data_IF_045385432940
#
_entry.id   IF_045385432940
#
_cell.length_a   1.000
_cell.length_b   1.000
_cell.length_c   1.000
_cell.angle_alpha   90.00
_cell.angle_beta   90.00
_cell.angle_gamma   90.00
#
_symmetry.space_group_name_H-M   'P 1'
#
loop_
_entity.id
_entity.type
_entity.pdbx_description
1 polymer ?
#
# COMPACT_ATOMS: atom_id res chain seq x y z
N UNK A 1 -8.11 -1.97 -8.59
CA UNK A 1 -8.05 -2.22 -9.86
C UNK A 1 -6.25 -2.57 -9.89
N UNK A 2 -5.99 -3.41 -9.71
CA UNK A 2 -4.57 -3.66 -9.28
C UNK A 2 -3.65 -3.86 -10.84
N UNK A 3 -2.30 -2.99 -10.26
CA UNK A 3 -1.34 -2.96 -11.88
C UNK A 3 -0.55 -3.75 -10.92
N UNK A 4 -0.32 -5.09 -11.72
CA UNK A 4 1.16 -5.96 -11.78
C UNK A 4 2.18 -4.90 -12.29
N UNK A 5 2.37 -3.89 -13.01
CA UNK A 5 3.64 -3.20 -13.31
C UNK A 5 4.43 -2.33 -12.57
N UNK A 6 3.19 -2.11 -11.34
CA UNK A 6 4.21 -0.94 -10.07
C UNK A 6 3.61 -1.72 -8.78
N UNK A 7 3.51 -2.95 -8.58
CA UNK A 7 3.34 -3.49 -7.26
C UNK A 7 2.74 -2.50 -6.64
N UNK A 8 1.26 -2.29 -6.73
CA UNK A 8 0.70 -1.07 -6.31
C UNK A 8 -1.02 -1.62 -6.18
N UNK A 9 -1.82 -0.68 -4.67
CA UNK A 9 -3.23 -1.24 -4.92
C UNK A 9 -3.88 0.15 -4.41
N UNK A 10 -4.41 0.47 -5.62
CA UNK A 10 -5.26 2.10 -5.49
C UNK A 10 -6.70 1.79 -4.43
N UNK A 11 -6.81 2.50 -3.39
CA UNK A 11 -7.98 2.60 -2.83
C UNK A 11 -8.77 4.21 -3.17
N UNK A 12 -10.20 3.82 -3.48
CA UNK A 12 -10.79 4.96 -3.48
C UNK A 12 -10.28 5.89 -4.80
N UNK A 13 -9.74 5.22 -5.84
CA UNK A 13 -8.95 5.82 -7.10
C UNK A 13 -10.38 6.40 -7.87
N UNK A 14 -10.54 7.98 -8.29
CA UNK A 14 -11.18 8.56 -9.28
C UNK A 14 -10.32 8.73 -10.36
N UNK A 15 -10.73 8.09 -11.65
CA UNK A 15 -10.10 8.17 -12.76
C UNK A 15 -10.44 9.43 -13.75
N UNK A 16 -11.02 10.50 -13.26
CA UNK A 16 -11.42 11.16 -13.79
C UNK A 16 -10.94 12.50 -13.54
N UNK A 17 -10.41 12.73 -12.04
CA UNK A 17 -10.03 13.95 -10.94
C UNK A 17 -8.38 13.11 -10.85
N UNK A 18 -7.78 11.61 -11.45
CA UNK A 18 -7.10 10.94 -10.89
C UNK A 18 -6.25 11.40 -9.27
N UNK A 19 -7.42 11.46 -8.95
CA UNK A 19 -7.41 11.46 -6.69
C UNK A 19 -7.33 9.94 -6.16
N UNK A 20 -7.17 9.82 -5.17
CA UNK A 20 -7.16 8.46 -4.68
C UNK A 20 -6.08 8.15 -3.31
N UNK A 21 -5.59 6.65 -3.27
CA UNK A 21 -4.58 6.64 -2.24
C UNK A 21 -4.22 5.16 -2.95
N UNK A 22 -2.84 4.92 -3.17
CA UNK A 22 -2.44 4.05 -3.33
C UNK A 22 -1.04 3.65 -2.35
N UNK A 23 -1.63 2.21 -2.02
CA UNK A 23 -0.19 1.04 -1.84
C UNK A 23 0.20 0.73 -2.20
N UNK A 24 1.59 1.11 -2.11
CA UNK A 24 2.94 0.52 -2.62
C UNK A 24 3.72 -0.38 -2.06
N UNK A 25 4.22 -1.49 -2.39
CA UNK A 25 5.05 -2.41 -1.67
C UNK A 25 6.57 -1.91 -2.94
N UNK A 26 7.67 -1.81 -1.52
CA UNK A 26 9.05 -1.17 -2.05
C UNK A 26 9.96 -2.80 -1.93
N UNK A 27 9.73 -3.74 -2.89
CA UNK A 27 10.18 -4.67 -3.01
C UNK A 27 12.41 -4.65 -2.95
N UNK A 28 12.66 -3.96 -3.03
CA UNK A 28 13.49 -3.67 -3.60
C UNK A 28 14.35 -2.77 -2.12
N UNK A 29 13.56 -2.10 -1.30
CA UNK A 29 13.92 -1.26 0.01
C UNK A 29 13.53 -3.18 0.92
N UNK A 30 12.56 -3.79 0.98
CA UNK A 30 12.65 -5.05 1.51
C UNK A 30 13.98 -6.10 1.26
N UNK A 31 13.87 -6.21 0.37
CA UNK A 31 15.15 -6.77 -0.22
C UNK A 31 16.39 -6.71 0.30
N UNK A 32 16.87 -4.91 0.33
CA UNK A 32 18.22 -4.57 1.17
C UNK A 32 18.12 -4.84 2.89
N UNK A 33 16.98 -5.28 3.43
CA UNK A 33 17.01 -5.09 4.35
C UNK A 33 16.12 -3.65 5.05
N UNK A 34 16.00 -2.92 3.97
CA UNK A 34 15.42 -1.30 4.39
C UNK A 34 13.98 -1.78 5.43
N UNK A 35 13.84 -1.00 6.53
CA UNK A 35 12.65 -1.17 7.20
C UNK A 35 11.64 -0.23 6.51
N UNK A 36 11.43 0.02 5.87
CA UNK A 36 10.57 0.91 5.13
C UNK A 36 9.91 0.05 3.80
N UNK A 37 8.87 -0.84 3.87
CA UNK A 37 8.78 -1.91 2.72
C UNK A 37 7.70 -1.15 2.31
N UNK A 38 6.56 -0.41 2.75
CA UNK A 38 5.05 0.01 2.18
C UNK A 38 5.02 1.15 2.17
N UNK A 39 4.62 1.65 1.35
CA UNK A 39 4.47 3.34 1.19
C UNK A 39 2.62 3.64 0.40
N UNK A 40 1.89 4.30 1.86
CA UNK A 40 1.01 4.93 1.37
C UNK A 40 1.22 6.04 0.65
N UNK A 41 0.56 6.42 -0.20
CA UNK A 41 0.84 7.53 -0.88
C UNK A 41 -0.90 8.23 -1.52
N UNK A 42 -1.12 9.47 -1.18
CA UNK A 42 -2.16 10.53 -1.72
C UNK A 42 -2.16 10.62 -2.80
N UNK A 43 -3.04 10.65 -4.06
CA UNK A 43 -2.67 10.85 -4.84
C UNK A 43 -3.63 12.55 -5.22
N UNK A 44 -3.98 13.61 -4.94
CA UNK A 44 -4.41 14.79 -5.43
C UNK A 44 -4.12 15.15 -6.96
N UNK A 45 -4.56 15.10 -8.05
CA UNK A 45 -4.74 16.14 -8.98
C UNK A 45 -3.20 15.35 -9.63
N UNK A 46 -3.08 14.50 -10.20
CA UNK A 46 -1.81 13.47 -10.43
C UNK A 46 -0.61 13.68 -10.15
N UNK A 47 -0.42 14.27 -8.82
CA UNK A 47 0.57 14.81 -8.08
C UNK A 47 0.48 13.99 -6.58
N UNK A 48 1.23 13.73 -6.05
CA UNK A 48 1.55 13.28 -4.69
C UNK A 48 1.57 13.89 -3.52
N UNK A 49 0.57 14.21 -2.58
CA UNK A 49 0.36 15.63 -2.03
C UNK A 49 0.97 14.92 -0.71
N UNK A 50 0.81 13.53 -0.20
CA UNK A 50 1.43 13.26 0.90
C UNK A 50 1.98 11.71 0.72
N UNK A 51 2.90 11.04 1.48
CA UNK A 51 3.58 9.73 1.54
C UNK A 51 3.91 9.62 2.74
N UNK A 52 3.55 8.08 3.13
CA UNK A 52 3.67 7.81 4.70
C UNK A 52 4.51 6.45 4.05
N UNK A 53 5.50 6.45 4.84
CA UNK A 53 6.33 5.81 4.17
C UNK A 53 6.01 4.18 5.54
N UNK A 54 5.75 3.22 6.28
CA UNK A 54 5.29 2.30 6.99
C UNK A 54 6.20 1.16 6.61
N UNK A 55 6.65 0.87 8.14
CA UNK A 55 8.06 -0.56 8.12
C UNK A 55 6.80 -1.65 7.89
N UNK A 56 5.73 -1.99 8.13
CA UNK A 56 5.54 -3.00 8.02
C UNK A 56 3.63 -3.13 7.18
N UNK A 57 3.25 -4.00 6.81
CA UNK A 57 1.78 -3.94 5.92
C UNK A 57 0.75 -3.07 7.42
N UNK A 58 0.62 -3.51 8.36
CA UNK A 58 -0.27 -3.24 9.67
C UNK A 58 0.02 -1.69 9.46
N UNK A 59 1.12 -0.94 9.71
CA UNK A 59 0.90 0.22 9.93
C UNK A 59 0.60 0.76 8.57
N UNK A 60 1.14 0.41 7.19
CA UNK A 60 0.35 0.81 6.04
C UNK A 60 -1.63 0.86 6.04
N UNK A 61 -2.17 -0.11 6.78
CA UNK A 61 -3.02 -0.37 6.59
C UNK A 61 -4.00 0.56 8.07
N UNK A 62 -3.67 0.61 9.16
CA UNK A 62 -3.94 1.56 10.04
C UNK A 62 -4.01 3.12 9.31
N UNK A 63 -2.98 3.68 8.35
CA UNK A 63 -3.50 4.98 7.93
C UNK A 63 -3.99 4.65 7.00
N UNK A 64 -4.51 4.01 5.75
CA UNK A 64 -5.81 3.75 5.26
C UNK A 64 -7.06 3.36 6.03
N UNK A 65 -7.35 2.71 7.10
CA UNK A 65 -8.21 2.68 8.03
C UNK A 65 -8.55 4.48 9.40
N UNK A 66 -7.72 4.93 9.19
CA UNK A 66 -7.89 6.73 9.49
C UNK A 66 -8.40 7.01 8.42
N UNK A 67 -8.42 6.88 7.29
CA UNK A 67 -9.18 7.53 5.89
C UNK A 67 -10.03 7.26 5.21
N UNK A 68 -10.27 5.98 5.82
CA UNK A 68 -10.94 5.00 5.17
C UNK A 68 -12.41 4.55 5.71
N UNK A 69 -11.80 4.50 6.98
CA UNK A 69 -12.61 3.21 7.62
C UNK A 69 -13.00 2.05 7.38
N UNK A 70 -11.41 1.36 6.71
CA UNK A 70 -11.52 0.21 6.08
C UNK A 70 -11.42 -0.85 7.21
N UNK A 71 -12.07 -2.26 7.11
CA UNK A 71 -11.59 -3.51 7.73
C UNK A 71 -9.81 -4.18 7.55
N UNK A 72 -8.88 -3.47 8.65
CA UNK A 72 -7.84 -3.95 8.67
C UNK A 72 -7.51 -5.26 8.23
N UNK A 73 -8.16 -6.02 8.50
CA UNK A 73 -8.01 -7.61 9.07
C UNK A 73 -8.18 -8.44 7.75
N UNK A 74 -9.55 -7.78 7.10
CA UNK A 74 -10.35 -8.28 5.67
C UNK A 74 -9.07 -7.63 4.70
N UNK A 75 -8.78 -6.19 4.91
CA UNK A 75 -7.75 -6.55 4.05
C UNK A 75 -6.31 -6.51 4.13
N UNK A 76 -5.77 -7.12 5.26
CA UNK A 76 -4.49 -7.69 5.25
C UNK A 76 -4.67 -9.24 4.61
N UNK A 77 -5.77 -9.43 4.72
CA UNK A 77 -5.81 -11.23 4.13
C UNK A 77 -5.86 -10.69 2.68
N UNK A 78 -6.49 -10.00 1.93
CA UNK A 78 -6.57 -9.95 0.49
C UNK A 78 -5.25 -9.33 0.22
N UNK A 79 -4.20 -8.78 1.04
CA UNK A 79 -2.85 -8.24 0.69
C UNK A 79 -1.99 -9.42 0.71
N UNK A 80 -1.71 -10.13 1.76
CA UNK A 80 -1.12 -11.29 2.14
C UNK A 80 -1.07 -12.26 0.86
N UNK A 81 -2.56 -12.64 0.32
CA UNK A 81 -2.42 -13.12 -1.01
C UNK A 81 -1.78 -12.46 -1.99
N UNK A 82 -1.45 -11.30 -1.82
CA UNK A 82 -0.96 -10.28 -3.15
C UNK A 82 0.30 -10.17 -2.68
N UNK A 83 0.91 -10.14 -1.35
CA UNK A 83 2.34 -10.44 -1.63
C UNK A 83 3.29 -11.12 -1.89
N UNK A 84 4.48 -11.73 -2.60
CA UNK A 84 4.82 -12.51 -2.73
C UNK A 84 5.22 -13.54 -1.56
N UNK A 85 5.17 -14.42 -1.49
CA UNK A 85 5.40 -15.91 -0.38
C UNK A 85 6.70 -15.33 0.23
N UNK A 86 7.33 -15.18 -0.24
CA UNK A 86 8.66 -14.90 0.34
C UNK A 86 8.55 -13.93 1.26
N UNK A 87 7.89 -13.19 1.91
CA UNK A 87 7.34 -12.57 2.98
C UNK A 87 6.38 -13.12 3.99
N UNK A 88 5.23 -13.82 3.57
CA UNK A 88 4.41 -14.26 3.61
C UNK A 88 5.32 -15.94 5.41
N UNK A 89 6.42 -15.68 4.93
CA UNK A 89 6.85 -16.91 6.08
C UNK A 89 8.05 -16.26 6.73
N UNK A 90 8.04 -15.28 7.22
CA UNK A 90 8.84 -14.37 7.89
C UNK A 90 8.15 -13.60 9.39
N UNK A 91 6.39 -14.28 9.43
CA UNK A 91 5.76 -13.99 10.34
C UNK A 91 5.72 -15.30 11.48
#
# INVERSE_FOLDING_TARGET
MFEQTENTIRYKWDPSTYTGFKLRYDAEGAAKGGHCCFHVEDWTFRSITNEWPCEDLDEALEVLNHFFAIDITQERERLASWLPMTLAEAA
#
